data_IF_726446983393
#
_entry.id   IF_726446983393
#
_cell.length_a   1.000
_cell.length_b   1.000
_cell.length_c   1.000
_cell.angle_alpha   90.00
_cell.angle_beta   90.00
_cell.angle_gamma   90.00
#
_symmetry.space_group_name_H-M   'P 1'
#
loop_
_entity.id
_entity.type
_entity.pdbx_description
1 polymer ?
#
# COMPACT_ATOMS: atom_id res chain seq x y z
N UNK A 1 8.67 -1.56 -24.38
CA UNK A 1 7.84 -1.24 -25.42
C UNK A 1 9.15 -0.87 -26.04
N UNK A 2 9.73 -1.53 -27.28
CA UNK A 2 10.23 -1.15 -28.36
C UNK A 2 9.67 -0.01 -29.01
N UNK A 3 10.52 1.34 -29.84
CA UNK A 3 10.15 1.54 -30.84
C UNK A 3 9.64 0.96 -32.22
N UNK A 4 8.67 1.02 -32.32
CA UNK A 4 7.86 0.10 -33.58
C UNK A 4 6.75 -1.15 -33.33
N UNK A 5 6.41 -1.19 -31.74
CA UNK A 5 5.51 -1.98 -31.11
C UNK A 5 3.73 -1.98 -31.61
N UNK A 6 3.09 -1.38 -31.88
CA UNK A 6 2.16 -1.37 -32.14
C UNK A 6 1.29 -1.12 -31.28
N UNK A 7 0.25 0.40 -31.05
CA UNK A 7 -0.34 0.50 -29.70
C UNK A 7 -1.46 -0.69 -29.25
N UNK A 8 -1.36 -1.70 -28.07
CA UNK A 8 -2.34 -2.48 -27.97
C UNK A 8 -3.05 -2.34 -26.58
N UNK A 9 -4.05 -2.32 -26.75
CA UNK A 9 -4.64 -2.51 -25.52
C UNK A 9 -4.93 -3.68 -24.28
N UNK A 10 -4.57 -4.49 -25.42
CA UNK A 10 -4.67 -6.36 -24.81
C UNK A 10 -4.60 -6.37 -22.81
N UNK A 11 -3.17 -5.37 -22.51
CA UNK A 11 -2.80 -5.41 -21.49
C UNK A 11 -3.42 -4.55 -20.58
N UNK A 12 -3.73 -3.24 -20.85
CA UNK A 12 -4.05 -1.97 -20.35
C UNK A 12 -5.22 -0.98 -21.26
N UNK A 13 -6.36 -0.94 -20.55
CA UNK A 13 -7.23 -0.22 -21.50
C UNK A 13 -7.71 0.05 -20.43
N UNK A 14 -8.00 1.93 -20.24
CA UNK A 14 -8.64 2.50 -19.55
C UNK A 14 -9.56 4.04 -20.39
N UNK A 15 -9.98 3.18 -21.56
CA UNK A 15 -11.20 4.07 -22.32
C UNK A 15 -12.40 3.83 -21.61
N UNK A 16 -12.93 5.33 -21.93
CA UNK A 16 -13.97 4.85 -21.83
C UNK A 16 -15.07 5.14 -22.65
N UNK A 17 -15.88 4.20 -22.01
CA UNK A 17 -17.03 3.56 -23.79
C UNK A 17 -17.12 2.04 -23.02
N UNK A 18 -16.21 1.27 -22.86
CA UNK A 18 -16.36 -0.19 -22.20
C UNK A 18 -15.49 -0.81 -23.22
N UNK A 19 -15.59 -2.15 -23.40
CA UNK A 19 -15.37 -2.93 -24.84
C UNK A 19 -15.92 -3.26 -25.73
N UNK A 20 -15.47 -2.21 -27.12
CA UNK A 20 -16.30 -2.01 -28.11
C UNK A 20 -17.11 -0.57 -28.41
N UNK A 21 -18.42 -0.81 -28.82
CA UNK A 21 -19.05 0.39 -29.03
C UNK A 21 -19.94 0.53 -27.74
N UNK A 22 -19.50 0.23 -26.77
CA UNK A 22 -20.02 1.20 -25.54
C UNK A 22 -19.80 2.48 -25.28
N UNK A 23 -21.24 3.02 -25.59
CA UNK A 23 -20.95 4.63 -25.94
C UNK A 23 -21.15 5.24 -24.57
N UNK A 24 -20.49 6.57 -23.91
CA UNK A 24 -21.18 7.29 -23.96
C UNK A 24 -22.40 7.86 -24.18
N UNK A 25 -23.78 8.11 -23.93
CA UNK A 25 -24.67 8.11 -24.38
C UNK A 25 -25.53 9.74 -23.59
N UNK A 26 -26.04 10.16 -24.25
CA UNK A 26 -27.14 11.37 -23.64
C UNK A 26 -28.67 11.48 -23.88
N UNK A 27 -29.04 12.00 -23.24
CA UNK A 27 -30.81 12.11 -23.83
C UNK A 27 -30.62 13.67 -24.53
N UNK A 28 -31.92 13.89 -24.87
CA UNK A 28 -32.50 15.05 -25.84
C UNK A 28 -31.69 16.86 -25.07
N UNK A 29 -31.58 16.35 -23.86
CA UNK A 29 -31.19 17.79 -23.17
C UNK A 29 -29.52 18.06 -23.25
N UNK A 30 -28.72 16.70 -23.77
CA UNK A 30 -27.41 16.59 -23.16
C UNK A 30 -26.93 16.09 -22.35
N UNK A 31 -27.73 15.77 -21.08
CA UNK A 31 -27.44 15.22 -20.05
C UNK A 31 -26.93 13.63 -19.95
N UNK A 32 -25.78 13.32 -19.55
CA UNK A 32 -25.24 12.02 -19.44
C UNK A 32 -26.20 11.01 -18.80
N UNK A 33 -26.33 9.81 -20.04
CA UNK A 33 -27.03 8.85 -19.49
C UNK A 33 -26.59 7.31 -19.19
N UNK A 34 -25.29 7.51 -19.78
CA UNK A 34 -24.87 6.05 -20.00
C UNK A 34 -23.02 6.20 -19.68
N UNK A 35 -22.01 5.69 -18.55
CA UNK A 35 -20.72 5.42 -19.40
C UNK A 35 -19.74 4.31 -18.55
N UNK A 36 -19.37 3.75 -19.42
CA UNK A 36 -18.67 2.64 -19.10
C UNK A 36 -17.22 3.07 -18.83
N UNK A 37 -16.26 2.28 -18.24
CA UNK A 37 -14.56 2.46 -17.93
C UNK A 37 -14.58 0.98 -17.84
N UNK A 38 -13.12 1.11 -18.38
CA UNK A 38 -12.50 0.07 -18.36
C UNK A 38 -11.28 0.64 -17.62
N UNK A 39 -10.64 -0.10 -16.29
CA UNK A 39 -9.24 -0.08 -15.84
C UNK A 39 -8.68 -1.54 -15.81
N UNK A 40 -7.65 -1.83 -14.94
CA UNK A 40 -6.69 -2.36 -14.74
C UNK A 40 -6.84 -2.82 -13.42
N UNK A 41 -6.63 -4.23 -12.73
CA UNK A 41 -6.69 -4.73 -11.48
C UNK A 41 -5.30 -5.76 -11.44
N UNK A 42 -4.26 -5.59 -10.11
CA UNK A 42 -3.49 -6.45 -9.74
C UNK A 42 -3.79 -8.05 -10.11
N UNK A 43 -2.96 -8.27 -10.62
CA UNK A 43 -3.26 -10.35 -10.89
C UNK A 43 -4.95 -10.02 -11.71
N UNK A 44 -4.88 -9.44 -12.43
CA UNK A 44 -6.21 -9.42 -13.81
C UNK A 44 -4.63 -9.30 -15.15
N UNK A 45 -5.12 -10.58 -15.91
CA UNK A 45 -4.58 -10.69 -17.17
C UNK A 45 -4.81 -9.87 -18.51
N UNK A 46 -6.16 -9.34 -17.98
CA UNK A 46 -6.32 -8.33 -19.53
C UNK A 46 -7.38 -7.18 -18.27
N UNK A 47 -7.51 -6.23 -18.63
CA UNK A 47 -8.41 -5.06 -18.41
C UNK A 47 -9.73 -5.73 -18.40
N UNK A 48 -10.63 -5.07 -17.06
CA UNK A 48 -11.79 -5.21 -16.96
C UNK A 48 -12.41 -4.02 -16.85
N UNK A 49 -13.88 -4.41 -16.39
CA UNK A 49 -14.72 -3.25 -16.40
C UNK A 49 -14.83 -2.61 -15.06
N UNK A 50 -14.33 -1.56 -14.88
CA UNK A 50 -14.49 -0.79 -13.41
C UNK A 50 -15.71 -0.28 -12.99
N UNK A 51 -16.10 0.50 -13.98
CA UNK A 51 -17.67 1.12 -13.95
C UNK A 51 -18.46 0.58 -15.16
N UNK A 52 -19.59 0.72 -14.98
CA UNK A 52 -20.97 0.78 -15.41
C UNK A 52 -22.24 1.49 -14.87
N UNK A 53 -22.03 2.65 -15.38
CA UNK A 53 -22.80 3.82 -14.68
C UNK A 53 -23.79 3.91 -15.44
N UNK A 54 -25.20 4.32 -14.78
CA UNK A 54 -26.25 4.65 -15.28
C UNK A 54 -26.92 5.64 -14.95
N UNK A 55 -26.79 7.10 -15.05
CA UNK A 55 -27.27 8.35 -14.73
C UNK A 55 -29.21 8.52 -14.64
N UNK A 56 -29.79 8.50 -13.69
CA UNK A 56 -31.42 9.25 -13.43
C UNK A 56 -31.14 10.70 -13.62
N UNK A 57 -32.14 10.78 -14.30
CA UNK A 57 -32.45 12.10 -13.62
C UNK A 57 -34.10 12.98 -13.63
N UNK A 58 -34.24 14.07 -12.64
CA UNK A 58 -36.06 14.26 -12.72
C UNK A 58 -36.10 15.15 -13.71
N UNK A 59 -37.25 15.10 -13.83
CA UNK A 59 -38.09 16.49 -15.59
C UNK A 59 -37.26 17.49 -15.45
N UNK A 60 -36.75 17.82 -14.16
CA UNK A 60 -35.71 19.43 -14.42
C UNK A 60 -34.30 18.94 -14.68
N UNK A 61 -34.15 18.17 -15.04
CA UNK A 61 -32.09 17.82 -15.49
C UNK A 61 -31.53 17.61 -14.19
N UNK A 62 -32.50 17.44 -13.00
CA UNK A 62 -31.41 17.17 -12.13
C UNK A 62 -30.91 15.91 -11.43
N UNK A 63 -29.66 15.36 -11.26
CA UNK A 63 -29.33 14.34 -10.99
C UNK A 63 -30.01 13.30 -9.86
N UNK A 64 -30.79 12.46 -10.21
CA UNK A 64 -31.56 11.95 -9.13
C UNK A 64 -30.57 10.96 -8.18
N UNK A 65 -29.72 10.00 -9.18
CA UNK A 65 -28.59 8.73 -8.98
C UNK A 65 -28.51 8.69 -10.03
N UNK A 66 -27.37 7.69 -9.76
CA UNK A 66 -25.87 7.27 -10.56
C UNK A 66 -25.95 5.38 -10.10
N UNK A 67 -26.30 4.99 -10.71
CA UNK A 67 -26.11 3.19 -10.28
C UNK A 67 -24.26 3.03 -11.23
N UNK A 68 -24.07 1.88 -10.19
CA UNK A 68 -22.75 1.33 -10.89
C UNK A 68 -23.51 -0.41 -10.96
N UNK A 69 -23.42 -0.75 -12.53
CA UNK A 69 -23.69 -2.04 -12.56
C UNK A 69 -22.50 -3.17 -13.01
N UNK A 70 -21.25 -2.69 -12.58
CA UNK A 70 -20.00 -3.26 -12.33
C UNK A 70 -20.09 -4.59 -12.07
N UNK A 71 -19.65 -5.32 -12.74
CA UNK A 71 -19.84 -7.21 -12.42
C UNK A 71 -18.84 -7.42 -11.30
N UNK A 72 -18.02 -7.01 -10.68
CA UNK A 72 -16.96 -7.11 -9.88
C UNK A 72 -17.22 -6.35 -8.20
N UNK A 73 -19.02 -6.42 -7.68
CA UNK A 73 -19.39 -5.54 -6.60
C UNK A 73 -18.68 -5.94 -5.40
N UNK A 74 -17.80 -7.14 -5.19
CA UNK A 74 -16.60 -6.81 -4.13
C UNK A 74 -15.63 -5.61 -3.99
N UNK A 75 -15.27 -5.19 -5.24
CA UNK A 75 -14.52 -4.45 -5.43
C UNK A 75 -15.07 -2.81 -6.26
N UNK A 76 -16.14 -2.81 -5.88
CA UNK A 76 -17.19 -1.38 -6.01
C UNK A 76 -16.60 -0.40 -5.30
N UNK A 77 -15.91 0.36 -6.56
CA UNK A 77 -15.12 1.75 -5.46
C UNK A 77 -13.86 1.53 -5.55
N UNK A 78 -12.79 0.74 -5.14
CA UNK A 78 -12.33 -0.06 -5.30
C UNK A 78 -10.86 0.52 -5.64
N UNK A 79 -10.94 0.91 -7.01
CA UNK A 79 -9.47 0.93 -7.93
C UNK A 79 -9.92 2.89 -8.23
N UNK A 80 -10.44 3.55 -7.21
CA UNK A 80 -11.10 5.28 -7.31
C UNK A 80 -11.78 5.33 -8.45
N UNK A 81 -12.56 4.31 -8.90
CA UNK A 81 -13.62 4.44 -10.17
C UNK A 81 -15.01 4.47 -8.90
N UNK A 82 -16.33 4.97 -9.43
CA UNK A 82 -17.42 5.48 -8.81
C UNK A 82 -17.51 4.42 -7.89
N UNK A 83 -18.33 4.95 -6.66
CA UNK A 83 -18.82 3.91 -5.50
C UNK A 83 -20.03 4.25 -5.46
N UNK A 84 -21.49 3.28 -6.22
CA UNK A 84 -22.82 3.10 -5.45
C UNK A 84 -22.91 2.73 -4.51
N UNK A 85 -23.68 3.45 -3.89
CA UNK A 85 -23.59 3.34 -2.24
C UNK A 85 -25.33 2.22 -1.57
N UNK A 86 -25.32 1.65 -0.58
CA UNK A 86 -26.60 0.57 -0.21
C UNK A 86 -27.79 0.89 -0.47
N UNK A 87 -28.36 1.92 -1.05
CA UNK A 87 -29.53 2.90 -0.54
C UNK A 87 -30.75 1.88 -1.53
N UNK A 88 -30.37 0.94 -2.55
CA UNK A 88 -30.83 0.00 -3.38
C UNK A 88 -31.36 0.82 -4.41
N UNK A 89 -33.22 1.20 -4.47
CA UNK A 89 -33.35 2.34 -5.30
C UNK A 89 -33.99 3.60 -5.33
N UNK A 90 -33.57 3.43 -3.72
CA UNK A 90 -33.75 5.10 -3.31
C UNK A 90 -32.93 5.83 -4.33
N UNK A 91 -32.86 8.07 -4.38
CA UNK A 91 -32.19 8.62 -4.74
C UNK A 91 -31.10 8.75 -4.08
N UNK A 92 -30.03 9.14 -4.56
CA UNK A 92 -28.51 8.93 -4.15
C UNK A 92 -28.26 10.94 -3.29
N UNK A 93 -28.91 11.57 -4.83
CA UNK A 93 -28.71 12.89 -4.31
C UNK A 93 -29.99 13.53 -3.50
N UNK A 94 -30.07 14.52 -3.05
CA UNK A 94 -31.14 15.59 -2.27
C UNK A 94 -31.06 17.08 -2.43
N UNK A 95 -31.50 17.50 -2.59
CA UNK A 95 -31.40 18.93 -2.99
C UNK A 95 -32.50 19.82 -2.03
N UNK A 96 -31.71 21.30 -2.15
CA UNK A 96 -32.78 22.04 -1.16
C UNK A 96 -33.41 22.85 -2.51
N UNK A 97 -33.99 23.87 -1.66
CA UNK A 97 -34.94 24.91 -2.72
C UNK A 97 -33.89 25.94 -3.49
N UNK A 98 -33.28 25.76 -3.03
CA UNK A 98 -32.12 26.97 -4.12
C UNK A 98 -31.24 25.74 -5.02
N UNK A 99 -31.37 24.72 -4.97
CA UNK A 99 -31.09 23.43 -5.70
C UNK A 99 -29.62 23.56 -5.15
N UNK A 100 -28.79 23.43 -4.52
CA UNK A 100 -27.72 23.21 -3.72
C UNK A 100 -28.12 21.27 -3.15
N UNK A 101 -26.76 20.62 -3.30
CA UNK A 101 -26.95 19.54 -2.96
C UNK A 101 -27.13 19.40 -1.62
N UNK A 102 -28.07 18.68 -0.77
CA UNK A 102 -27.87 18.61 0.52
C UNK A 102 -27.40 16.88 0.96
N UNK A 103 -27.71 15.88 0.40
CA UNK A 103 -27.59 14.72 0.85
C UNK A 103 -26.53 14.16 -0.92
N UNK A 104 -25.84 13.34 -0.38
CA UNK A 104 -25.08 12.57 -1.64
C UNK A 104 -24.71 11.26 -0.91
N UNK A 105 -25.54 10.30 -0.90
CA UNK A 105 -25.64 8.81 -0.45
C UNK A 105 -24.07 7.92 -1.24
N UNK A 106 -24.01 7.93 -2.53
CA UNK A 106 -22.84 7.74 -2.46
C UNK A 106 -21.53 7.72 -1.70
N UNK A 107 -21.27 9.15 -1.74
CA UNK A 107 -20.36 9.78 -0.32
C UNK A 107 -20.14 9.76 0.95
N UNK A 108 -21.65 9.05 1.35
CA UNK A 108 -21.96 8.72 2.86
C UNK A 108 -22.51 10.08 3.61
N UNK A 109 -22.54 11.36 2.45
CA UNK A 109 -22.97 13.01 3.05
C UNK A 109 -24.68 12.46 3.08
N UNK A 110 -24.66 12.66 4.59
CA UNK A 110 -26.20 12.67 5.09
C UNK A 110 -26.25 12.94 6.62
N UNK A 111 -27.09 13.46 7.50
CA UNK A 111 -27.27 13.32 9.01
C UNK A 111 -26.75 14.43 9.70
N UNK A 112 -26.65 15.71 8.96
CA UNK A 112 -25.62 16.49 9.39
C UNK A 112 -26.14 16.97 11.02
N UNK A 113 -27.26 16.86 11.25
CA UNK A 113 -27.68 17.07 12.74
C UNK A 113 -28.36 16.35 13.79
N UNK A 114 -27.41 14.90 13.31
CA UNK A 114 -28.43 13.60 13.76
C UNK A 114 -29.70 13.26 13.81
N UNK A 115 -30.55 14.07 12.57
CA UNK A 115 -32.03 13.66 12.35
C UNK A 115 -32.01 12.17 11.68
N UNK A 116 -31.06 11.45 11.25
CA UNK A 116 -31.03 10.32 10.70
C UNK A 116 -30.91 9.79 9.77
N UNK A 117 -30.86 9.08 8.76
CA UNK A 117 -30.07 8.61 7.69
C UNK A 117 -31.32 8.99 6.60
N UNK A 118 -30.68 9.12 5.45
CA UNK A 118 -31.61 10.42 4.25
C UNK A 118 -31.94 11.64 4.86
N UNK A 119 -31.55 11.91 5.71
CA UNK A 119 -31.21 13.47 6.15
C UNK A 119 -30.18 14.24 5.58
N UNK A 120 -30.70 15.59 5.73
CA UNK A 120 -29.44 16.71 5.05
C UNK A 120 -28.07 16.50 5.42
N UNK A 121 -27.26 16.31 4.87
CA UNK A 121 -25.74 16.01 5.21
C UNK A 121 -24.73 17.23 4.87
N UNK A 122 -25.33 18.41 4.52
CA UNK A 122 -25.07 19.71 4.28
C UNK A 122 -26.01 20.52 4.50
N UNK A 123 -25.34 21.83 5.73
CA UNK A 123 -26.07 22.89 6.02
C UNK A 123 -25.32 24.10 5.12
N UNK A 124 -26.26 25.05 4.46
CA UNK A 124 -25.25 26.02 3.77
C UNK A 124 -25.82 27.08 4.52
N UNK A 125 -25.03 28.15 4.97
CA UNK A 125 -25.24 29.43 5.37
C UNK A 125 -26.32 30.67 4.59
N UNK A 126 -26.18 32.07 4.78
CA UNK A 126 -27.04 33.19 4.05
C UNK A 126 -26.16 33.31 3.22
N UNK A 127 -25.08 33.08 2.43
CA UNK A 127 -24.09 33.16 1.83
C UNK A 127 -24.53 32.13 0.14
N UNK A 128 -25.35 30.69 0.46
CA UNK A 128 -25.42 29.63 -0.40
C UNK A 128 -24.00 29.07 0.15
N UNK A 129 -23.66 29.48 1.04
CA UNK A 129 -21.58 28.46 0.88
C UNK A 129 -21.94 27.15 2.30
N UNK A 130 -21.00 25.94 1.80
CA UNK A 130 -21.57 24.63 2.79
C UNK A 130 -20.55 25.39 4.33
N UNK A 131 -21.28 25.31 5.11
CA UNK A 131 -20.50 25.49 6.17
C UNK A 131 -20.51 24.37 7.17
N UNK A 132 -21.02 23.60 7.19
CA UNK A 132 -21.45 21.82 8.10
C UNK A 132 -21.43 20.91 6.74
N UNK A 133 -20.43 19.98 6.82
CA UNK A 133 -20.61 18.71 5.56
C UNK A 133 -20.38 17.85 6.99
N UNK A 134 -21.40 16.64 6.75
CA UNK A 134 -20.92 15.43 7.54
C UNK A 134 -21.14 14.30 6.82
N UNK A 135 -20.06 13.70 6.48
CA UNK A 135 -19.38 12.31 6.22
C UNK A 135 -19.41 11.46 7.08
N UNK A 136 -21.33 10.80 7.00
CA UNK A 136 -20.91 9.23 7.92
C UNK A 136 -20.25 8.22 7.87
N UNK A 137 -19.76 7.69 8.68
CA UNK A 137 -18.44 6.68 9.17
C UNK A 137 -17.36 7.16 8.96
N UNK A 138 -16.90 8.68 8.79
CA UNK A 138 -15.58 9.23 8.62
C UNK A 138 -15.44 10.80 9.36
N UNK A 139 -16.48 11.61 9.20
CA UNK A 139 -16.47 13.16 10.13
C UNK A 139 -16.94 14.00 9.58
N UNK A 140 -16.84 15.48 10.26
CA UNK A 140 -17.77 15.78 9.78
C UNK A 140 -16.58 17.38 9.29
N UNK A 141 -17.00 17.96 8.28
CA UNK A 141 -16.36 19.30 7.84
C UNK A 141 -16.99 20.77 8.41
N UNK A 142 -16.45 21.70 8.65
CA UNK A 142 -16.78 23.10 9.38
C UNK A 142 -16.11 23.81 8.92
N UNK A 143 -16.59 25.04 7.91
CA UNK A 143 -15.90 25.80 7.54
C UNK A 143 -16.73 27.10 8.07
N UNK A 144 -15.70 27.96 7.98
CA UNK A 144 -15.94 29.47 9.13
C UNK A 144 -15.69 30.49 7.63
N UNK A 145 -16.18 31.47 7.08
CA UNK A 145 -16.35 32.34 6.56
C UNK A 145 -16.36 33.54 6.97
N UNK A 146 -15.12 34.73 6.54
CA UNK A 146 -15.94 36.04 6.73
C UNK A 146 -17.35 36.65 6.11
N UNK A 147 -17.61 37.76 6.64
CA UNK A 147 -19.07 38.71 5.94
C UNK A 147 -19.11 38.49 4.32
N UNK A 148 -17.74 38.95 4.06
CA UNK A 148 -17.46 38.68 2.11
C UNK A 148 -17.06 37.42 1.70
N UNK A 149 -17.82 35.97 2.64
CA UNK A 149 -17.38 34.77 2.06
C UNK A 149 -16.23 34.11 1.68
N UNK A 150 -14.89 34.71 2.02
CA UNK A 150 -13.52 34.30 2.49
C UNK A 150 -13.98 32.99 3.48
N UNK A 151 -12.96 31.77 3.13
CA UNK A 151 -12.75 31.39 4.23
C UNK A 151 -11.71 31.38 5.24
N UNK A 152 -12.19 31.48 6.35
CA UNK A 152 -11.20 31.90 7.39
C UNK A 152 -10.78 30.58 8.20
N UNK A 153 -11.18 29.63 8.35
CA UNK A 153 -10.83 28.53 9.12
C UNK A 153 -11.99 27.37 8.28
N UNK A 154 -11.05 26.26 8.41
CA UNK A 154 -11.81 24.54 7.86
C UNK A 154 -10.89 23.86 8.95
N UNK A 155 -12.16 22.73 9.61
CA UNK A 155 -11.77 22.36 10.61
C UNK A 155 -12.37 20.74 9.88
N UNK A 156 -11.79 19.30 10.24
CA UNK A 156 -12.36 18.34 9.72
C UNK A 156 -11.93 17.48 11.08
N UNK A 157 -13.50 17.15 11.53
CA UNK A 157 -13.29 16.24 12.71
C UNK A 157 -14.32 15.04 12.80
N UNK A 158 -13.31 13.89 12.64
CA UNK A 158 -13.14 12.79 12.35
C UNK A 158 -14.54 12.18 13.59
N UNK A 159 -14.77 10.75 13.59
CA UNK A 159 -15.71 10.43 14.56
C UNK A 159 -14.90 9.63 15.55
N UNK A 160 -13.77 9.76 15.10
CA UNK A 160 -12.49 9.12 15.69
C UNK A 160 -10.96 9.53 15.63
N UNK A 161 -10.68 9.59 16.61
CA UNK A 161 -8.94 10.46 16.81
C UNK A 161 -9.05 12.03 16.46
N UNK A 162 -7.92 12.50 15.93
CA UNK A 162 -7.91 13.85 15.99
C UNK A 162 -8.00 14.62 15.35
N UNK A 163 -8.82 15.76 15.50
CA UNK A 163 -9.22 16.76 14.47
C UNK A 163 -8.07 17.68 14.08
N UNK A 164 -8.43 17.67 12.44
CA UNK A 164 -7.54 18.74 11.50
C UNK A 164 -7.76 20.50 11.37
N UNK A 165 -7.25 20.97 11.78
CA UNK A 165 -7.88 22.30 11.61
C UNK A 165 -6.75 23.49 10.57
N UNK A 166 -7.31 23.60 9.59
CA UNK A 166 -6.78 24.43 8.80
C UNK A 166 -7.01 25.71 9.30
N UNK A 167 -6.13 26.98 9.23
CA UNK A 167 -6.25 28.38 9.48
C UNK A 167 -5.48 28.75 8.34
N UNK A 168 -5.67 29.82 7.59
CA UNK A 168 -5.00 30.05 6.34
C UNK A 168 -4.14 29.20 5.80
N UNK A 169 -2.61 29.09 5.63
CA UNK A 169 -2.08 27.90 5.47
C UNK A 169 -1.36 27.31 6.07
N UNK A 170 -1.88 27.63 7.27
CA UNK A 170 -1.04 26.50 8.75
C UNK A 170 -2.29 25.19 8.77
N UNK A 171 -1.85 24.28 8.71
CA UNK A 171 -2.34 22.85 9.33
C UNK A 171 -2.14 22.53 10.36
N UNK A 172 -3.16 22.02 11.61
CA UNK A 172 -3.08 21.25 12.50
C UNK A 172 -3.86 20.47 13.04
N UNK A 173 -3.19 19.52 14.05
CA UNK A 173 -3.45 18.51 14.56
C UNK A 173 -4.44 19.31 15.87
N UNK A 174 -5.51 18.60 16.37
CA UNK A 174 -6.08 18.98 17.78
C UNK A 174 -5.88 17.90 18.52
N UNK A 175 -5.65 17.44 19.76
CA UNK A 175 -5.87 16.52 20.01
C UNK A 175 -6.97 15.87 21.26
N UNK A 176 -7.79 17.06 21.52
CA UNK A 176 -8.92 17.14 21.59
C UNK A 176 -9.94 16.86 20.48
N UNK A 177 -10.80 15.85 20.85
CA UNK A 177 -11.99 16.10 20.01
C UNK A 177 -12.79 17.20 19.95
N UNK A 178 -12.57 18.13 18.93
CA UNK A 178 -13.71 18.91 18.88
C UNK A 178 -15.36 18.49 18.26
N UNK A 179 -16.29 18.54 19.40
CA UNK A 179 -17.05 18.16 19.11
C UNK A 179 -17.76 18.58 17.74
N UNK A 180 -18.55 17.68 17.30
CA UNK A 180 -18.94 18.34 15.78
C UNK A 180 -19.69 19.44 15.59
N UNK A 181 -20.84 19.48 16.21
CA UNK A 181 -21.57 20.76 16.55
C UNK A 181 -20.90 21.86 17.70
N UNK A 182 -19.72 21.96 17.93
CA UNK A 182 -18.51 23.13 18.41
C UNK A 182 -19.12 24.34 17.76
N UNK A 183 -19.22 25.38 18.78
CA UNK A 183 -19.50 26.41 18.64
C UNK A 183 -18.20 27.42 18.12
N UNK A 184 -18.35 28.28 16.26
CA UNK A 184 -17.29 29.01 16.07
C UNK A 184 -16.90 30.24 16.65
N UNK A 185 -15.74 30.49 16.35
CA UNK A 185 -14.39 29.92 15.99
C UNK A 185 -14.26 28.92 16.80
N UNK A 186 -13.28 27.68 16.05
CA UNK A 186 -12.65 26.54 16.75
C UNK A 186 -11.78 26.66 17.51
N UNK A 187 -12.14 26.87 19.13
CA UNK A 187 -11.62 27.07 19.91
C UNK A 187 -10.64 26.98 20.84
N UNK A 188 -9.37 26.08 19.86
CA UNK A 188 -8.51 24.94 19.63
C UNK A 188 -7.15 25.54 20.75
N UNK A 189 -6.79 24.88 22.09
CA UNK A 189 -6.51 24.54 23.18
C UNK A 189 -5.36 23.31 22.68
N UNK A 190 -4.21 23.48 22.67
CA UNK A 190 -3.42 22.29 22.03
C UNK A 190 -3.19 21.71 20.64
N UNK A 191 -3.58 22.72 20.23
CA UNK A 191 -2.94 22.60 18.80
C UNK A 191 -1.65 22.38 17.87
N UNK A 192 -1.23 21.05 17.75
CA UNK A 192 0.20 20.87 17.13
C UNK A 192 0.22 21.22 15.56
N UNK A 193 1.08 22.09 15.20
CA UNK A 193 1.37 22.36 13.83
C UNK A 193 1.66 21.11 13.07
N UNK A 194 1.49 20.07 11.92
CA UNK A 194 1.28 19.33 11.12
C UNK A 194 2.14 20.08 10.04
N UNK A 195 1.54 20.75 8.91
CA UNK A 195 1.79 20.79 7.86
C UNK A 195 1.94 22.74 7.34
N UNK A 196 2.66 23.01 6.76
CA UNK A 196 2.50 24.40 6.09
C UNK A 196 2.26 24.44 4.54
N UNK A 197 1.12 24.85 4.01
CA UNK A 197 1.00 25.01 2.56
C UNK A 197 1.44 26.28 1.91
N UNK A 198 1.85 25.80 0.58
CA UNK A 198 2.52 26.81 -0.05
C UNK A 198 1.63 26.59 -1.53
N UNK A 199 1.85 27.63 -2.53
CA UNK A 199 1.57 27.45 -4.36
C UNK A 199 1.31 25.97 -4.36
N UNK A 200 3.06 25.45 -4.39
CA UNK A 200 3.28 24.04 -4.92
C UNK A 200 2.97 22.88 -4.22
N UNK A 201 2.76 23.00 -3.03
CA UNK A 201 2.56 22.01 -2.28
C UNK A 201 2.82 22.34 -0.76
N UNK A 202 3.27 21.72 0.19
CA UNK A 202 3.64 21.57 1.52
C UNK A 202 4.72 21.40 1.97
N UNK A 203 5.14 22.63 3.27
CA UNK A 203 5.91 21.56 3.90
C UNK A 203 5.41 20.95 5.31
N UNK A 204 6.04 19.73 5.38
CA UNK A 204 5.64 18.80 5.77
C UNK A 204 6.25 18.92 7.60
N UNK A 205 5.59 18.86 8.76
CA UNK A 205 6.50 19.26 9.76
C UNK A 205 6.37 17.25 10.39
N UNK A 206 7.92 16.61 10.72
CA UNK A 206 8.76 15.95 10.96
C UNK A 206 9.03 16.18 12.44
N UNK A 207 8.42 15.26 13.12
CA UNK A 207 9.61 14.83 15.03
C UNK A 207 10.73 13.95 14.08
N UNK A 208 12.19 14.56 14.05
CA UNK A 208 13.05 13.45 13.65
C UNK A 208 13.14 12.39 14.50
N UNK A 209 13.56 11.40 13.85
CA UNK A 209 13.67 10.26 14.53
C UNK A 209 15.05 9.74 14.32
N UNK A 210 15.93 8.97 15.33
CA UNK A 210 17.20 8.30 15.40
C UNK A 210 17.11 7.51 16.54
N UNK A 211 16.16 6.40 16.43
CA UNK A 211 16.11 5.41 17.24
C UNK A 211 17.06 4.21 16.94
N UNK A 212 17.80 3.45 17.42
CA UNK A 212 18.53 1.98 16.97
C UNK A 212 19.16 1.25 18.27
N UNK A 213 18.59 0.04 18.53
CA UNK A 213 19.45 -0.87 19.23
C UNK A 213 20.66 -1.96 18.78
N UNK A 214 20.87 -1.57 17.55
CA UNK A 214 22.34 -2.27 16.73
C UNK A 214 21.71 -3.33 16.17
N UNK A 215 20.18 -3.40 16.04
CA UNK A 215 19.36 -4.89 15.43
C UNK A 215 18.61 -4.26 14.61
N UNK A 216 17.68 -3.34 15.07
CA UNK A 216 16.52 -2.46 14.32
C UNK A 216 16.79 -1.26 14.58
N UNK A 217 16.32 -0.14 13.36
CA UNK A 217 16.34 1.14 13.50
C UNK A 217 15.51 2.06 12.56
N UNK A 218 15.30 3.37 12.83
CA UNK A 218 14.25 3.90 12.32
C UNK A 218 15.14 5.11 12.53
N UNK A 219 15.53 5.65 11.39
CA UNK A 219 15.85 7.24 10.74
C UNK A 219 15.46 7.97 10.20
N UNK A 220 14.65 8.94 10.29
CA UNK A 220 13.53 9.98 9.65
C UNK A 220 13.94 11.33 10.11
N UNK A 221 14.24 11.66 9.06
CA UNK A 221 14.74 13.34 8.89
C UNK A 221 14.22 14.55 7.77
N UNK A 222 14.05 15.92 8.32
CA UNK A 222 13.94 16.64 7.43
C UNK A 222 14.68 17.48 6.65
N UNK A 223 14.54 17.65 5.76
CA UNK A 223 15.67 18.44 4.96
C UNK A 223 15.83 20.61 5.75
N UNK A 224 14.74 20.47 6.27
CA UNK A 224 14.65 22.38 6.90
C UNK A 224 14.25 21.94 8.38
N UNK A 225 15.17 23.07 9.00
CA UNK A 225 15.05 22.85 10.56
C UNK A 225 14.04 24.20 10.98
N UNK A 226 13.33 22.98 12.29
CA UNK A 226 12.12 24.22 12.50
C UNK A 226 12.04 24.20 14.39
N UNK A 227 11.56 25.06 14.71
CA UNK A 227 11.34 25.39 15.93
C UNK A 227 10.78 24.15 16.76
N UNK A 228 11.02 23.88 18.07
CA UNK A 228 11.03 22.96 19.22
C UNK A 228 11.13 21.62 19.02
N UNK A 229 12.80 21.37 18.14
CA UNK A 229 12.95 20.28 17.61
C UNK A 229 12.34 19.72 16.66
N UNK A 230 12.09 20.35 15.75
CA UNK A 230 11.20 19.71 14.66
C UNK A 230 12.22 19.90 13.67
N UNK A 231 11.49 19.54 12.17
CA UNK A 231 12.49 18.90 11.48
C UNK A 231 11.27 19.41 10.27
N UNK A 232 11.32 19.67 8.92
CA UNK A 232 10.18 20.28 7.68
C UNK A 232 10.86 19.38 6.47
N UNK A 233 9.72 18.56 5.60
CA UNK A 233 10.55 18.08 4.21
C UNK A 233 9.21 18.86 3.52
N UNK A 234 10.02 19.18 2.60
CA UNK A 234 9.12 19.64 1.30
C UNK A 234 8.53 18.28 0.37
N UNK A 235 6.94 18.82 0.57
CA UNK A 235 5.80 17.93 -0.10
C UNK A 235 5.55 18.26 -1.64
N UNK A 236 6.33 18.23 -2.70
CA UNK A 236 5.10 18.80 -4.08
C UNK A 236 4.04 18.31 -4.49
N UNK A 237 3.36 19.29 -5.31
CA UNK A 237 1.61 18.43 -5.73
C UNK A 237 1.95 18.90 -7.63
N UNK A 238 2.09 17.33 -7.82
CA UNK A 238 1.36 17.59 -8.86
C UNK A 238 -0.09 17.22 -9.41
N UNK A 239 -0.53 18.71 -10.15
CA UNK A 239 -2.16 18.78 -10.42
C UNK A 239 -2.30 18.48 -11.39
N UNK A 240 -4.02 18.10 -11.51
CA UNK A 240 -4.28 18.45 -12.87
C UNK A 240 -5.38 19.56 -13.43
N UNK A 241 -5.72 19.64 -14.73
CA UNK A 241 -6.06 21.32 -15.00
C UNK A 241 -7.83 21.49 -14.13
N UNK A 242 -8.15 20.58 -13.07
CA UNK A 242 -8.78 20.54 -11.96
C UNK A 242 -8.61 20.78 -10.32
N UNK A 243 -7.12 20.95 -10.26
CA UNK A 243 -6.63 21.08 -8.88
C UNK A 243 -6.26 19.95 -8.44
N UNK A 244 -6.89 18.98 -8.71
CA UNK A 244 -6.81 17.75 -7.97
C UNK A 244 -5.21 16.97 -8.06
N UNK A 245 -4.73 17.01 -6.76
CA UNK A 245 -3.53 16.36 -6.39
C UNK A 245 -3.83 14.79 -7.30
N UNK A 246 -2.69 14.63 -7.83
CA UNK A 246 -2.35 13.64 -8.85
C UNK A 246 -0.66 12.93 -8.21
N UNK A 247 -0.07 13.79 -8.42
CA UNK A 247 1.19 12.88 -7.59
C UNK A 247 1.90 14.09 -6.14
N UNK A 248 2.41 13.04 -5.50
CA UNK A 248 3.19 14.16 -4.40
C UNK A 248 4.69 13.30 -4.41
N UNK A 249 5.34 14.54 -4.60
CA UNK A 249 7.03 14.15 -4.61
C UNK A 249 7.98 15.13 -3.01
N UNK A 250 8.43 14.09 -2.80
CA UNK A 250 8.80 14.41 -1.39
C UNK A 250 10.21 14.35 -1.13
N UNK A 251 11.30 15.86 -0.61
CA UNK A 251 12.53 15.56 -0.07
C UNK A 251 12.97 15.00 1.53
N UNK A 252 11.56 14.46 1.77
CA UNK A 252 11.94 13.14 2.91
C UNK A 252 13.04 12.41 2.43
N UNK A 253 14.24 11.84 3.17
CA UNK A 253 15.01 10.65 3.69
C UNK A 253 14.59 9.69 4.88
N UNK A 254 14.42 8.68 4.44
CA UNK A 254 14.39 7.38 5.36
C UNK A 254 15.02 6.40 5.31
N UNK A 255 15.91 5.60 6.29
CA UNK A 255 16.85 4.50 6.06
C UNK A 255 15.88 3.85 7.13
N UNK A 256 15.64 2.48 6.88
CA UNK A 256 15.36 1.53 7.87
C UNK A 256 16.26 0.39 7.83
N UNK A 257 16.61 -0.15 8.86
CA UNK A 257 16.85 -1.53 9.00
C UNK A 257 16.52 -2.17 9.97
N UNK A 258 16.49 -3.73 9.50
CA UNK A 258 16.24 -4.79 10.50
C UNK A 258 16.60 -6.24 10.59
N UNK A 259 16.71 -6.50 11.29
CA UNK A 259 17.39 -7.99 11.48
C UNK A 259 16.69 -9.09 12.34
N UNK A 260 16.32 -10.07 11.40
CA UNK A 260 15.84 -11.23 11.80
C UNK A 260 16.63 -12.22 12.49
N UNK A 261 16.95 -11.58 13.92
CA UNK A 261 18.02 -12.68 14.80
C UNK A 261 17.41 -14.15 15.34
N UNK A 262 16.04 -14.08 15.03
CA UNK A 262 15.37 -15.92 15.29
C UNK A 262 15.02 -15.70 17.07
N UNK A 263 16.05 -14.72 17.73
CA UNK A 263 15.33 -14.92 19.45
C UNK A 263 14.55 -14.92 19.79
N UNK A 264 14.19 -16.30 20.89
CA UNK A 264 12.89 -15.66 21.56
C UNK A 264 12.38 -14.81 22.22
N UNK A 265 13.57 -13.84 22.79
CA UNK A 265 13.04 -12.87 23.12
C UNK A 265 12.23 -11.77 22.70
N UNK A 266 12.89 -12.08 21.28
CA UNK A 266 12.68 -11.16 20.08
C UNK A 266 11.65 -11.14 19.20
N UNK A 267 11.27 -12.60 19.33
CA UNK A 267 9.62 -13.39 18.40
C UNK A 267 8.86 -12.39 18.15
N UNK A 268 8.43 -12.27 18.87
CA UNK A 268 6.98 -11.25 19.21
C UNK A 268 7.19 -9.93 18.13
N UNK A 269 8.44 -9.23 18.48
CA UNK A 269 8.63 -8.18 17.73
C UNK A 269 9.17 -7.88 16.40
N UNK A 270 9.80 -9.56 16.21
CA UNK A 270 10.46 -9.97 14.56
C UNK A 270 9.03 -10.57 13.76
N UNK A 271 8.27 -11.28 14.62
CA UNK A 271 6.81 -11.80 14.18
C UNK A 271 6.10 -10.67 13.33
N UNK A 272 6.16 -9.08 14.21
CA UNK A 272 5.22 -8.18 13.46
C UNK A 272 6.26 -7.50 12.44
N UNK A 273 7.26 -7.66 11.86
CA UNK A 273 8.25 -7.21 11.28
C UNK A 273 8.43 -8.26 9.76
N UNK A 274 8.68 -9.49 10.17
CA UNK A 274 9.03 -10.61 9.27
C UNK A 274 8.19 -11.85 9.45
N UNK A 275 8.17 -12.12 7.56
CA UNK A 275 6.96 -12.74 7.34
C UNK A 275 5.53 -13.15 7.03
N UNK A 276 4.81 -13.69 6.77
CA UNK A 276 3.30 -13.64 6.62
C UNK A 276 2.53 -13.50 8.42
N UNK A 277 1.65 -12.56 8.60
CA UNK A 277 0.98 -12.42 9.77
C UNK A 277 0.37 -13.50 10.19
N UNK A 278 -0.06 -13.65 11.60
CA UNK A 278 -1.09 -15.23 11.91
C UNK A 278 0.32 -16.58 12.18
N UNK A 279 -0.71 -17.36 12.25
CA UNK A 279 0.13 -19.29 12.88
C UNK A 279 1.33 -19.61 11.93
N UNK A 280 0.92 -19.02 10.58
CA UNK A 280 1.85 -19.33 9.30
C UNK A 280 3.05 -18.71 9.00
N UNK A 281 3.79 -17.92 10.02
CA UNK A 281 4.97 -16.51 10.05
C UNK A 281 5.61 -17.66 10.06
N UNK A 282 7.07 -17.36 9.34
CA UNK A 282 7.98 -17.87 8.73
C UNK A 282 9.23 -17.77 9.91
N UNK A 283 9.01 -16.48 10.39
CA UNK A 283 9.79 -16.53 12.02
C UNK A 283 9.97 -17.65 12.70
N UNK A 284 7.94 -17.71 12.86
CA UNK A 284 7.67 -18.49 14.14
C UNK A 284 7.64 -20.08 13.54
N UNK A 285 7.75 -20.59 12.07
CA UNK A 285 6.99 -21.27 11.89
C UNK A 285 8.35 -22.44 11.69
N UNK A 286 9.97 -21.49 11.29
CA UNK A 286 11.64 -22.05 11.05
C UNK A 286 12.05 -22.00 12.06
N UNK A 287 11.83 -21.57 13.66
CA UNK A 287 12.88 -21.28 14.59
C UNK A 287 12.93 -22.48 15.04
N UNK A 288 14.06 -22.91 15.14
CA UNK A 288 14.71 -23.83 16.14
C UNK A 288 15.82 -23.70 16.94
N UNK A 289 16.14 -24.56 17.56
CA UNK A 289 17.63 -23.92 18.40
C UNK A 289 18.81 -24.28 17.58
N UNK A 290 19.49 -23.83 17.56
CA UNK A 290 21.16 -23.38 16.60
C UNK A 290 21.61 -25.07 17.05
N UNK A 291 22.11 -25.67 16.02
CA UNK A 291 22.79 -26.90 15.72
C UNK A 291 24.44 -26.39 16.53
N UNK A 292 24.74 -27.63 16.76
CA UNK A 292 26.19 -27.62 17.67
C UNK A 292 27.23 -27.56 16.88
N UNK A 293 27.37 -27.54 15.75
CA UNK A 293 28.19 -27.39 14.46
C UNK A 293 28.64 -26.14 14.18
N UNK A 294 27.48 -25.57 14.50
CA UNK A 294 27.57 -23.56 13.89
C UNK A 294 28.81 -22.66 14.68
N UNK A 295 29.78 -23.62 14.80
CA UNK A 295 30.42 -22.55 15.98
C UNK A 295 30.40 -20.95 16.17
N UNK A 296 30.57 -20.63 14.64
CA UNK A 296 30.79 -19.00 14.86
C UNK A 296 29.76 -18.26 14.58
N UNK A 297 28.72 -18.56 15.08
CA UNK A 297 27.58 -17.81 15.68
C UNK A 297 27.16 -18.47 17.01
N UNK A 298 26.70 -16.75 17.59
CA UNK A 298 26.59 -16.98 19.30
C UNK A 298 24.90 -17.09 19.54
N UNK A 299 24.07 -17.31 18.63
CA UNK A 299 22.58 -17.20 18.65
C UNK A 299 22.09 -18.23 19.38
N UNK A 300 21.03 -18.55 19.85
CA UNK A 300 20.86 -19.97 20.78
C UNK A 300 19.78 -19.91 19.93
N UNK A 301 18.62 -19.55 19.31
CA UNK A 301 17.76 -19.77 17.81
C UNK A 301 17.75 -19.28 16.54
N UNK A 302 18.02 -19.94 15.27
CA UNK A 302 17.98 -20.01 14.10
C UNK A 302 16.63 -20.42 13.60
N UNK A 303 17.08 -19.88 12.37
CA UNK A 303 15.71 -20.57 11.18
C UNK A 303 16.39 -21.36 10.26
N UNK A 304 15.99 -23.00 10.42
CA UNK A 304 15.68 -24.01 9.55
C UNK A 304 14.64 -24.64 8.18
N UNK A 305 15.36 -24.47 7.36
CA UNK A 305 14.17 -24.28 5.84
C UNK A 305 14.91 -25.74 4.85
N UNK A 306 14.13 -26.55 4.46
CA UNK A 306 14.48 -27.69 3.38
C UNK A 306 13.00 -28.23 3.71
N UNK A 307 13.47 -28.94 2.62
CA UNK A 307 12.34 -30.42 1.95
C UNK A 307 12.33 -30.82 3.42
N UNK A 308 13.26 -31.52 4.10
CA UNK A 308 13.18 -32.54 5.49
C UNK A 308 12.60 -31.59 6.34
N UNK A 309 12.81 -30.52 6.51
CA UNK A 309 12.77 -29.60 7.64
C UNK A 309 10.73 -28.81 7.46
N UNK A 310 10.32 -29.20 6.48
CA UNK A 310 8.71 -29.03 6.38
C UNK A 310 8.53 -27.36 5.76
N UNK A 311 9.39 -26.74 5.87
CA UNK A 311 9.29 -25.50 5.39
C UNK A 311 10.52 -24.82 4.14
N UNK A 312 10.06 -24.38 3.04
CA UNK A 312 10.92 -23.59 2.08
C UNK A 312 11.21 -22.70 2.12
N UNK A 313 10.33 -21.80 2.36
CA UNK A 313 10.80 -20.38 2.82
C UNK A 313 10.85 -19.65 4.56
N UNK A 314 11.49 -19.13 4.93
CA UNK A 314 12.55 -18.80 5.69
C UNK A 314 12.17 -17.05 6.14
N UNK A 315 12.53 -17.21 7.37
CA UNK A 315 12.06 -15.16 7.06
C UNK A 315 12.05 -14.56 6.11
N UNK A 316 11.16 -13.41 5.64
CA UNK A 316 10.62 -13.01 4.88
C UNK A 316 10.15 -11.58 4.68
N UNK A 317 10.35 -10.55 4.16
CA UNK A 317 10.17 -9.35 4.01
C UNK A 317 9.60 -8.52 2.64
N UNK A 318 8.07 -7.88 2.86
CA UNK A 318 7.86 -7.27 1.96
C UNK A 318 7.17 -6.09 2.08
N UNK A 319 7.79 -4.76 1.31
CA UNK A 319 7.98 -3.20 0.66
C UNK A 319 7.95 -2.93 -0.03
N UNK A 320 7.24 -1.24 0.11
CA UNK A 320 6.52 -0.47 -0.85
C UNK A 320 8.38 0.30 -1.12
N UNK A 321 8.32 -0.20 -2.66
CA UNK A 321 10.14 1.00 -2.94
C UNK A 321 9.57 1.91 -4.31
N UNK A 322 10.50 3.13 -4.38
CA UNK A 322 10.06 3.86 -5.52
C UNK A 322 11.65 3.40 -6.59
N UNK A 323 10.86 3.44 -7.95
CA UNK A 323 12.38 4.08 -8.81
C UNK A 323 13.03 4.65 -8.38
N UNK A 324 14.20 3.89 -8.07
CA UNK A 324 15.77 4.70 -7.65
C UNK A 324 16.41 3.88 -6.15
N UNK A 325 15.45 3.42 -5.18
CA UNK A 325 15.63 3.48 -4.05
C UNK A 325 16.64 1.87 -3.90
N UNK A 326 17.42 1.92 -2.92
CA UNK A 326 18.45 0.95 -3.16
C UNK A 326 18.09 -0.05 -1.15
N UNK A 327 17.90 -1.50 -2.05
CA UNK A 327 17.72 -2.21 -0.98
C UNK A 327 19.42 -2.81 -1.22
N UNK A 328 19.45 -3.50 -0.05
CA UNK A 328 20.74 -4.58 0.62
C UNK A 328 20.56 -5.20 1.57
N UNK A 329 20.25 -6.68 1.00
CA UNK A 329 20.13 -7.79 2.42
C UNK A 329 21.22 -8.53 2.70
N UNK A 330 21.29 -9.10 4.19
CA UNK A 330 22.71 -10.03 4.69
C UNK A 330 21.72 -11.01 4.82
N UNK A 331 22.63 -12.74 5.00
CA UNK A 331 22.15 -13.52 6.26
C UNK A 331 22.93 -14.27 6.30
N UNK A 332 23.49 -14.64 7.98
CA UNK A 332 24.30 -16.04 8.07
C UNK A 332 23.76 -16.83 7.35
N UNK A 333 24.15 -18.21 7.61
CA UNK A 333 24.23 -19.71 7.10
C UNK A 333 24.86 -20.72 7.66
N UNK A 334 24.50 -21.61 7.56
CA UNK A 334 24.82 -23.06 7.87
C UNK A 334 24.12 -24.60 7.35
N UNK A 335 24.90 -25.16 6.79
CA UNK A 335 24.32 -26.48 6.33
C UNK A 335 25.38 -28.08 6.95
N UNK A 336 25.34 -29.07 6.60
CA UNK A 336 26.44 -30.34 6.91
C UNK A 336 25.71 -31.13 5.77
N UNK A 337 26.80 -31.96 5.53
CA UNK A 337 26.27 -33.28 4.70
C UNK A 337 26.50 -32.63 2.99
N UNK A 338 27.50 -33.50 2.13
CA UNK A 338 27.13 -33.59 0.47
C UNK A 338 25.42 -33.07 -0.01
N UNK A 339 25.18 -31.96 -0.90
CA UNK A 339 23.78 -31.84 -1.23
C UNK A 339 23.35 -33.44 -1.91
N UNK A 340 21.99 -33.64 -1.32
CA UNK A 340 21.27 -34.62 -2.31
C UNK A 340 20.71 -33.85 -3.88
N UNK A 341 20.41 -34.98 -4.62
CA UNK A 341 20.08 -34.98 -5.67
C UNK A 341 18.78 -33.82 -5.65
N UNK A 342 18.07 -34.22 -4.58
CA UNK A 342 16.62 -34.13 -4.53
C UNK A 342 16.22 -32.56 -3.79
N UNK A 343 15.09 -32.42 -4.72
CA UNK A 343 14.47 -31.13 -4.69
C UNK A 343 12.62 -31.01 -4.71
N UNK A 344 12.52 -30.34 -3.34
CA UNK A 344 11.00 -29.92 -3.61
C UNK A 344 10.19 -29.40 -4.60
N UNK A 345 9.45 -30.51 -5.63
CA UNK A 345 8.49 -29.36 -6.63
C UNK A 345 7.55 -28.34 -6.11
N UNK A 346 7.21 -28.48 -5.11
CA UNK A 346 6.30 -27.66 -4.49
C UNK A 346 6.76 -26.37 -4.46
N UNK A 347 8.04 -25.77 -4.20
CA UNK A 347 8.48 -24.71 -4.02
C UNK A 347 7.91 -23.31 -4.63
N UNK A 348 7.27 -23.24 -5.92
CA UNK A 348 6.72 -22.39 -6.12
C UNK A 348 5.40 -21.63 -5.62
N UNK A 349 4.90 -23.02 -5.05
CA UNK A 349 3.57 -22.74 -4.45
C UNK A 349 3.63 -22.52 -2.86
N UNK A 350 4.59 -22.89 -2.55
CA UNK A 350 5.12 -22.65 -1.14
C UNK A 350 5.98 -20.67 -0.90
N UNK A 351 6.18 -20.58 -1.90
CA UNK A 351 6.25 -19.22 -2.08
C UNK A 351 5.67 -18.42 -2.27
N UNK A 352 4.45 -18.59 -3.36
CA UNK A 352 3.13 -17.91 -3.85
C UNK A 352 2.30 -17.73 -2.60
N UNK A 353 2.34 -19.17 -1.63
CA UNK A 353 1.51 -19.29 0.08
C UNK A 353 1.59 -17.69 1.00
N UNK A 354 3.43 -17.52 1.17
CA UNK A 354 3.79 -16.81 1.77
C UNK A 354 3.73 -15.39 1.02
N UNK A 355 3.73 -15.18 -0.30
CA UNK A 355 3.57 -14.14 -0.41
C UNK A 355 2.43 -13.99 -0.78
N UNK A 356 1.43 -14.19 -0.65
CA UNK A 356 -0.19 -13.95 -0.54
C UNK A 356 -0.42 -13.84 0.88
N UNK A 357 -0.03 -14.13 1.69
CA UNK A 357 0.11 -13.74 3.20
C UNK A 357 0.49 -12.45 3.42
N UNK A 358 1.45 -12.56 2.89
CA UNK A 358 2.57 -10.90 3.13
C UNK A 358 1.50 -10.02 2.75
N UNK A 359 0.70 -10.17 1.13
CA UNK A 359 0.30 -9.56 0.62
C UNK A 359 -1.35 -8.76 1.49
N UNK A 360 -1.67 -9.62 2.01
CA UNK A 360 -3.57 -9.52 2.31
C UNK A 360 -3.05 -9.22 3.77
N UNK A 361 -1.96 -9.38 4.79
CA UNK A 361 -2.18 -9.39 6.31
C UNK A 361 -0.99 -8.10 6.32
N UNK A 362 -0.31 -7.32 5.61
CA UNK A 362 0.82 -6.15 5.93
C UNK A 362 0.12 -5.23 5.53
N UNK A 363 0.64 -4.28 6.26
CA UNK A 363 0.25 -2.66 5.90
C UNK A 363 0.78 -2.35 4.99
N UNK A 364 1.63 -2.52 4.27
CA UNK A 364 2.47 -2.31 3.22
C UNK A 364 1.94 -2.05 1.68
N UNK A 365 0.69 -2.64 1.67
CA UNK A 365 -0.13 -3.00 0.13
C UNK A 365 -1.35 -2.53 0.05
N UNK A 366 -1.66 -0.95 -0.39
CA UNK A 366 -3.28 -0.83 -0.54
C UNK A 366 -4.22 -1.64 -0.47
N UNK A 367 -5.10 -1.16 -0.33
CA UNK A 367 -6.76 -2.28 -0.03
C UNK A 367 -6.84 -2.99 -1.63
N UNK A 368 -6.89 -2.31 -2.61
CA UNK A 368 -6.98 -3.20 -3.88
C UNK A 368 -6.05 -3.78 -4.01
N UNK A 369 -4.78 -4.16 -3.90
CA UNK A 369 -3.92 -4.94 -4.05
C UNK A 369 -4.21 -6.28 -2.66
N UNK A 370 -4.54 -6.03 -1.54
CA UNK A 370 -4.90 -6.74 -0.34
C UNK A 370 -5.99 -7.95 -1.08
N UNK A 371 -6.92 -6.88 -1.53
CA UNK A 371 -8.27 -8.04 -2.19
C UNK A 371 -8.02 -8.65 -2.97
N UNK A 372 -6.96 -8.28 -4.11
CA UNK A 372 -6.23 -9.59 -5.30
C UNK A 372 -5.19 -10.19 -4.40
N UNK A 373 -4.82 -10.47 -3.58
CA UNK A 373 -3.77 -11.71 -3.18
C UNK A 373 -3.76 -12.70 -3.82
N UNK A 374 -4.86 -13.71 -3.90
CA UNK A 374 -4.93 -14.58 -4.76
C UNK A 374 -5.05 -14.51 -5.91
N UNK A 375 -5.72 -13.73 -6.34
CA UNK A 375 -5.23 -13.56 -8.04
C UNK A 375 -4.22 -13.07 -8.63
N UNK A 376 -3.43 -12.11 -7.57
CA UNK A 376 -2.18 -11.61 -8.09
C UNK A 376 -1.06 -13.68 -7.95
N UNK A 377 -1.47 -14.05 -7.09
CA UNK A 377 -0.25 -15.24 -6.58
C UNK A 377 -1.01 -16.29 -8.05
N UNK A 378 -1.90 -16.39 -8.45
CA UNK A 378 -2.31 -17.16 -9.45
C UNK A 378 -1.61 -16.47 -10.68
N UNK A 379 -1.69 -15.60 -11.24
CA UNK A 379 -1.17 -14.58 -12.35
C UNK A 379 0.43 -14.56 -11.87
N UNK A 380 0.92 -14.81 -11.11
CA UNK A 380 2.39 -15.30 -10.89
C UNK A 380 3.02 -16.36 -11.41
N UNK A 381 1.96 -17.39 -10.70
CA UNK A 381 1.85 -18.80 -11.30
C UNK A 381 2.48 -19.16 -12.32
N UNK A 382 1.76 -18.50 -13.59
CA UNK A 382 1.91 -18.58 -14.87
C UNK A 382 2.42 -17.73 -15.99
N UNK A 383 3.65 -16.45 -14.76
CA UNK A 383 4.17 -15.94 -15.48
C UNK A 383 5.10 -16.10 -16.06
N UNK A 384 5.91 -15.96 -17.11
CA UNK A 384 6.83 -16.24 -17.98
C UNK A 384 7.90 -15.80 -17.15
N UNK A 385 9.38 -17.24 -16.67
CA UNK A 385 10.32 -16.48 -16.02
C UNK A 385 10.02 -16.86 -14.71
N UNK A 386 9.06 -16.05 -14.16
CA UNK A 386 8.70 -16.28 -12.73
C UNK A 386 9.06 -17.96 -12.07
N UNK A 387 8.40 -18.66 -12.39
CA UNK A 387 8.98 -19.92 -11.61
C UNK A 387 9.98 -20.80 -11.75
N UNK A 388 10.69 -19.98 -12.73
CA UNK A 388 12.30 -20.51 -12.77
C UNK A 388 13.44 -19.55 -11.83
N UNK A 389 12.74 -18.39 -11.43
CA UNK A 389 13.48 -18.11 -10.63
C UNK A 389 13.44 -17.85 -8.73
N UNK A 390 12.16 -18.32 -8.80
CA UNK A 390 11.51 -19.05 -7.04
C UNK A 390 12.40 -20.17 -7.33
N UNK A 391 12.44 -21.00 -8.49
CA UNK A 391 12.95 -22.56 -8.13
C UNK A 391 14.28 -22.31 -8.86
N UNK A 392 15.24 -21.93 -8.44
CA UNK A 392 16.44 -21.88 -9.78
C UNK A 392 17.00 -23.16 -9.34
N UNK A 393 17.65 -23.64 -10.41
CA UNK A 393 18.63 -25.15 -10.56
C UNK A 393 19.78 -25.13 -10.10
N UNK A 394 20.63 -24.14 -9.40
CA UNK A 394 21.94 -23.35 -9.42
C UNK A 394 22.83 -24.69 -8.90
N UNK A 395 24.13 -24.44 -8.54
CA UNK A 395 25.20 -25.56 -8.43
C UNK A 395 24.26 -26.64 -7.67
N UNK A 396 24.76 -27.99 -7.95
CA UNK A 396 24.31 -28.66 -7.89
C UNK A 396 25.19 -29.26 -6.48
N UNK A 397 27.00 -28.51 -6.59
CA UNK A 397 27.27 -28.98 -5.35
C UNK A 397 27.23 -28.55 -3.97
N UNK A 398 26.42 -27.60 -3.74
CA UNK A 398 25.79 -26.90 -2.81
C UNK A 398 24.14 -27.25 -2.81
N UNK A 399 23.63 -27.07 -1.31
CA UNK A 399 22.03 -26.94 -1.06
C UNK A 399 21.80 -25.89 -2.13
N UNK A 400 20.58 -26.07 -3.31
CA UNK A 400 19.47 -25.31 -3.36
C UNK A 400 19.17 -23.98 -2.34
N UNK A 401 19.69 -23.43 -1.75
CA UNK A 401 19.18 -22.11 -0.78
C UNK A 401 19.62 -21.24 -1.03
N UNK A 402 19.20 -19.88 -0.87
CA UNK A 402 19.36 -18.80 -1.65
C UNK A 402 19.05 -17.68 -0.44
N UNK A 403 19.67 -16.92 -0.39
CA UNK A 403 19.06 -15.36 -0.46
C UNK A 403 18.56 -14.85 -1.67
N UNK A 404 17.49 -13.71 -1.52
CA UNK A 404 16.80 -13.32 -3.10
C UNK A 404 16.38 -11.77 -2.89
N UNK A 405 16.18 -11.01 -3.39
CA UNK A 405 15.46 -9.93 -3.53
C UNK A 405 14.60 -9.89 -5.00
N UNK A 406 13.37 -9.71 -4.75
CA UNK A 406 12.63 -9.79 -6.12
C UNK A 406 11.61 -9.09 -6.27
N UNK A 407 11.63 -8.09 -7.39
CA UNK A 407 10.97 -6.65 -7.55
C UNK A 407 9.25 -6.68 -8.43
N UNK A 408 8.64 -6.17 -7.71
CA UNK A 408 7.37 -6.16 -8.56
C UNK A 408 6.51 -4.47 -9.05
N UNK A 409 6.44 -4.17 -9.92
CA UNK A 409 5.67 -3.00 -10.33
C UNK A 409 4.19 -2.61 -9.22
N UNK A 410 4.16 -1.34 -9.53
CA UNK A 410 2.50 -1.03 -8.41
C UNK A 410 1.41 -1.93 -8.73
N UNK A 411 0.88 -3.28 -9.42
CA UNK A 411 0.06 -3.95 -9.91
C UNK A 411 0.56 -5.21 -9.74
N UNK A 412 2.13 -5.73 -9.01
CA UNK A 412 2.56 -6.88 -8.45
C UNK A 412 2.71 -7.34 -9.73
N UNK A 413 3.01 -7.00 -10.91
CA UNK A 413 3.70 -7.52 -11.93
C UNK A 413 5.05 -7.91 -12.08
N UNK A 414 5.42 -8.99 -11.95
CA UNK A 414 6.94 -9.77 -11.75
C UNK A 414 8.00 -8.87 -12.90
N UNK A 415 8.66 -8.02 -12.57
CA UNK A 415 10.21 -7.46 -13.38
C UNK A 415 11.35 -8.60 -13.39
N UNK A 416 11.58 -8.84 -14.73
CA UNK A 416 11.90 -10.10 -14.99
C UNK A 416 14.02 -9.41 -14.48
N UNK A 417 14.55 -10.69 -14.40
CA UNK A 417 16.24 -10.24 -14.18
C UNK A 417 17.10 -9.54 -14.91
N UNK A 418 16.35 -9.46 -16.84
CA UNK A 418 16.73 -8.49 -17.85
C UNK A 418 16.89 -7.27 -17.46
N UNK A 419 15.41 -7.00 -16.61
CA UNK A 419 15.06 -5.63 -16.13
C UNK A 419 15.93 -4.97 -14.89
N UNK A 420 16.83 -5.97 -14.45
CA UNK A 420 17.09 -5.37 -12.93
C UNK A 420 16.35 -6.00 -11.76
N UNK A 421 15.10 -6.29 -12.11
CA UNK A 421 14.12 -7.33 -11.20
C UNK A 421 14.45 -8.37 -10.23
N UNK A 422 15.72 -8.86 -9.96
CA UNK A 422 15.91 -10.16 -9.59
C UNK A 422 17.56 -10.09 -9.10
N UNK A 423 17.56 -10.09 -7.68
CA UNK A 423 19.14 -10.09 -7.36
C UNK A 423 18.82 -11.43 -6.69
N UNK A 424 19.66 -12.91 -6.52
CA UNK A 424 19.78 -13.94 -5.92
C UNK A 424 21.22 -14.51 -5.69
N UNK A 425 21.79 -14.92 -4.32
CA UNK A 425 23.11 -15.76 -4.34
C UNK A 425 22.20 -16.83 -3.72
N UNK A 426 23.06 -17.91 -3.82
CA UNK A 426 23.18 -19.17 -3.55
C UNK A 426 24.24 -19.68 -2.86
N UNK A 427 23.73 -20.51 -1.33
CA UNK A 427 24.82 -20.72 -0.76
C UNK A 427 26.36 -21.39 -0.91
N UNK A 428 27.41 -21.77 -0.73
CA UNK A 428 28.56 -21.79 -1.27
C UNK A 428 28.43 -23.67 -0.84
N UNK A 429 29.13 -24.18 -1.91
CA UNK A 429 29.42 -25.52 -1.79
C UNK A 429 30.50 -26.32 -0.53
N UNK A 430 31.02 -25.27 0.22
CA UNK A 430 31.72 -25.59 1.17
C UNK A 430 30.74 -25.74 2.41
N UNK A 431 30.90 -27.14 2.63
CA UNK A 431 30.01 -27.36 3.88
C UNK A 431 30.97 -27.64 5.37
N UNK A 432 30.46 -27.36 6.75
CA UNK A 432 31.32 -27.54 7.86
C UNK A 432 32.46 -26.70 7.90
N UNK A 433 32.30 -25.33 7.95
CA UNK A 433 33.61 -24.39 8.13
C UNK A 433 32.98 -22.82 8.07
N UNK A 434 33.29 -22.25 9.07
CA UNK A 434 33.24 -20.69 8.38
C UNK A 434 32.65 -20.14 7.42
N UNK A 435 31.59 -19.97 6.69
CA UNK A 435 31.08 -19.59 5.35
C UNK A 435 31.26 -17.98 5.73
N UNK A 436 31.47 -17.28 4.50
CA UNK A 436 30.52 -15.71 4.74
C UNK A 436 29.40 -15.45 4.91
N UNK A 437 28.79 -14.56 5.35
CA UNK A 437 27.04 -14.48 4.57
C UNK A 437 26.87 -14.11 3.58
N UNK A 438 25.41 -14.60 3.38
CA UNK A 438 25.09 -14.39 1.72
C UNK A 438 24.82 -12.70 2.08
N UNK A 439 25.47 -12.18 0.77
CA UNK A 439 24.76 -10.52 0.76
C UNK A 439 24.73 -10.38 -0.48
N UNK A 440 23.99 -9.19 -0.76
CA UNK A 440 23.10 -8.69 -1.71
C UNK A 440 23.54 -7.25 -1.60
N UNK A 441 24.06 -6.50 -2.24
CA UNK A 441 24.50 -4.63 -1.53
C UNK A 441 24.17 -4.12 -2.80
N UNK A 442 23.28 -2.83 -2.36
CA UNK A 442 22.89 -1.50 -3.52
C UNK A 442 21.95 -1.81 -4.77
N UNK A 443 21.18 -2.85 -4.63
CA UNK A 443 20.53 -3.49 -5.42
C UNK A 443 18.91 -2.60 -5.60
N UNK A 444 19.23 -1.90 -7.24
CA UNK A 444 18.55 -0.67 -7.38
C UNK A 444 16.92 -1.21 -7.65
N UNK A 445 16.08 -0.75 -6.90
CA UNK A 445 14.72 -0.82 -7.64
C UNK A 445 14.65 -0.46 -8.93
N UNK A 446 14.12 -1.05 -10.31
CA UNK A 446 13.78 -0.70 -11.23
C UNK A 446 12.45 0.48 -11.71
N UNK A 447 12.04 -0.21 -10.88
CA UNK A 447 10.16 0.79 -10.73
C UNK A 447 9.96 1.08 -9.79
N UNK A 448 8.84 1.84 -9.39
CA UNK A 448 7.66 2.01 -8.07
C UNK A 448 7.21 1.06 -8.43
N UNK A 449 6.90 -0.01 -6.93
CA UNK A 449 6.31 -0.99 -6.61
C UNK A 449 6.47 -1.68 -5.71
N UNK A 450 6.88 -3.00 -5.13
CA UNK A 450 7.25 -3.45 -4.28
C UNK A 450 8.63 -4.74 -4.29
N UNK A 451 9.20 -4.72 -3.25
CA UNK A 451 10.30 -5.65 -3.10
C UNK A 451 9.88 -6.29 -2.08
N UNK A 452 10.55 -8.07 -2.21
CA UNK A 452 10.13 -8.97 -1.21
C UNK A 452 11.37 -9.70 -1.38
N UNK A 453 11.82 -9.99 -0.32
CA UNK A 453 13.44 -10.22 0.35
C UNK A 453 13.26 -11.23 1.12
N UNK A 454 13.60 -12.58 0.76
CA UNK A 454 13.63 -13.73 1.45
C UNK A 454 14.89 -14.94 1.34
N UNK A 455 14.52 -15.20 2.25
CA UNK A 455 15.78 -16.99 2.72
C UNK A 455 14.84 -17.86 2.14
N UNK A 456 15.35 -18.89 1.17
CA UNK A 456 14.89 -20.05 0.78
C UNK A 456 15.51 -21.26 0.44
N UNK A 457 15.14 -22.97 0.30
CA UNK A 457 15.54 -23.79 0.51
C UNK A 457 14.69 -24.85 -0.40
N UNK A 458 15.22 -25.35 -1.41
CA UNK A 458 14.51 -26.25 -2.27
C UNK A 458 15.17 -27.42 -2.48
N UNK A 459 16.21 -27.46 -1.71
CA UNK A 459 16.73 -29.15 -0.94
C UNK A 459 16.27 -29.08 -0.42
N UNK A 460 16.38 -30.93 -0.23
CA UNK A 460 16.15 -31.74 0.77
C UNK A 460 16.50 -31.66 2.14
N UNK A 461 18.14 -30.92 2.01
CA UNK A 461 18.91 -30.71 3.68
C UNK A 461 18.51 -29.51 4.25
N UNK A 462 18.67 -29.64 5.29
CA UNK A 462 18.56 -28.10 6.20
C UNK A 462 19.57 -27.62 5.78
N UNK A 463 19.20 -26.32 5.86
CA UNK A 463 19.91 -25.25 5.54
C UNK A 463 19.41 -24.71 6.73
N UNK A 464 20.39 -23.92 7.51
CA UNK A 464 20.20 -22.84 8.75
C UNK A 464 20.10 -21.92 8.65
N UNK A 465 19.71 -20.27 8.64
CA UNK A 465 19.75 -19.28 8.67
C UNK A 465 19.50 -18.41 9.27
N UNK A 466 20.89 -17.42 9.78
CA UNK A 466 20.38 -16.32 10.79
C UNK A 466 20.63 -15.21 10.93
N UNK A 467 20.46 -14.30 11.49
CA UNK A 467 20.91 -12.65 11.42
C UNK A 467 20.12 -11.96 10.16
N UNK A 468 19.30 -12.61 9.72
CA UNK A 468 18.81 -11.83 8.50
C UNK A 468 18.42 -10.48 8.46
N UNK A 469 19.59 -9.64 7.54
CA UNK A 469 19.48 -8.44 7.96
C UNK A 469 19.08 -7.84 6.57
N UNK A 470 18.51 -6.62 6.42
CA UNK A 470 18.40 -5.86 5.32
C UNK A 470 18.33 -4.17 5.89
N UNK A 471 18.75 -3.75 4.85
CA UNK A 471 18.76 -2.32 4.93
C UNK A 471 17.77 -1.57 4.12
N UNK A 472 17.11 -0.35 3.96
CA UNK A 472 16.63 0.45 2.62
C UNK A 472 16.62 1.48 2.62
N UNK A 473 17.07 2.36 1.81
CA UNK A 473 17.25 3.59 2.08
C UNK A 473 16.59 4.78 0.68
N UNK A 474 15.83 5.32 1.04
CA UNK A 474 15.39 5.58 0.38
C UNK A 474 15.03 7.59 0.09
#
# INVERSE_FOLDING_TARGET
MHPGDGFSNAKMDFSVGGSGTGKITYDRNGNLLKMGRLGVLPGAASPVTIDDLTYTYSLSNRLDKVTDAMPLSAQNGSSGDFKDGSNGSANDYVYDANGNVVADLNKSIQNALGDGAGSSGVVYNHLDKPELIRITGKGTVRVVYSADGQTLQRAFIPESGDATVTINEFVYQETASLAPLAATPFSGTGLALTSILFEEGRIRVITPVSTGDGIEGLIVSGNLSLPNNKEGAYDYYIRDYQENVRMILTEESHTFYGTATMETGRATREAAIFGQPGAGNEVTITRVAKPTGWTNNSSAAVSRTGNQAGTNIGPNLLYRVMAGDKVSAQVSYYFTGSPGSSSNPDMLLNMLTSLAGSIGGRNVTGGLVKSNATAIGTQLSTTPGFPGVVSPTGNINAPQAYLTILFFDERFNFIPAADGGVAQTQVAASWNAATSPLALANIKAPKNGYVYVYVSNRSDQHVYFDDARRCWCS
#
